data_IF_466440893116
#
_entry.id   IF_466440893116
#
_cell.length_a   1.000
_cell.length_b   1.000
_cell.length_c   1.000
_cell.angle_alpha   90.00
_cell.angle_beta   90.00
_cell.angle_gamma   90.00
#
_symmetry.space_group_name_H-M   'P 1'
#
loop_
_entity.id
_entity.type
_entity.pdbx_description
1 polymer ?
#
# COMPACT_ATOMS: atom_id res chain seq x y z
N UNK A 1 -8.79 20.26 -7.06
CA UNK A 1 -8.21 19.33 -6.67
C UNK A 1 -6.73 18.87 -6.75
N UNK A 2 -6.19 18.32 -5.62
CA UNK A 2 -4.59 17.95 -5.54
C UNK A 2 -4.11 16.52 -7.19
N UNK A 3 -3.23 16.31 -7.78
CA UNK A 3 -3.09 15.76 -8.71
C UNK A 3 -1.65 15.36 -8.36
N UNK A 4 -1.28 13.96 -8.82
CA UNK A 4 -0.13 13.47 -8.60
C UNK A 4 -0.10 13.18 -10.59
N UNK A 5 1.16 13.53 -11.11
CA UNK A 5 1.38 13.53 -12.69
C UNK A 5 2.37 12.32 -12.55
N UNK A 6 1.82 11.59 -13.09
CA UNK A 6 2.82 10.43 -12.79
C UNK A 6 3.95 10.12 -13.57
N UNK A 7 4.14 10.57 -14.87
CA UNK A 7 5.11 10.46 -15.73
C UNK A 7 6.13 11.49 -15.01
N UNK A 8 6.09 12.64 -14.74
CA UNK A 8 6.62 14.19 -13.97
C UNK A 8 7.21 13.49 -12.62
N UNK A 9 6.98 12.20 -11.89
CA UNK A 9 6.95 11.80 -10.44
C UNK A 9 6.38 13.47 -10.05
N UNK A 10 5.42 14.22 -10.04
CA UNK A 10 5.14 15.38 -9.63
C UNK A 10 4.09 15.70 -8.63
N UNK A 11 3.98 15.83 -7.51
CA UNK A 11 2.60 16.39 -7.14
C UNK A 11 1.81 17.76 -7.59
N UNK A 12 0.76 18.44 -7.70
CA UNK A 12 0.55 19.50 -8.03
C UNK A 12 -0.61 19.90 -6.98
N UNK A 13 -0.83 20.47 -6.44
CA UNK A 13 -2.13 21.52 -5.94
C UNK A 13 -1.97 22.97 -5.75
N UNK A 14 -2.61 23.62 -6.21
CA UNK A 14 -3.70 24.92 -6.27
C UNK A 14 -2.22 25.50 -7.16
N UNK A 15 -1.60 25.97 -8.31
CA UNK A 15 -0.69 26.20 -8.48
C UNK A 15 0.97 25.91 -8.05
N UNK A 16 1.25 25.54 -6.84
CA UNK A 16 2.00 24.96 -6.29
C UNK A 16 2.55 23.05 -6.85
N UNK A 17 3.59 23.10 -6.66
CA UNK A 17 4.07 21.77 -7.25
C UNK A 17 5.39 20.88 -6.38
N UNK A 18 5.99 19.93 -6.56
CA UNK A 18 7.30 19.46 -5.59
C UNK A 18 7.02 17.97 -6.63
N UNK A 19 8.32 17.89 -7.44
CA UNK A 19 8.92 16.73 -7.38
C UNK A 19 9.22 15.39 -6.50
N UNK A 20 8.53 14.40 -6.45
CA UNK A 20 8.77 13.18 -5.34
C UNK A 20 9.91 12.34 -6.27
N UNK A 21 11.17 12.61 -5.43
CA UNK A 21 12.39 11.76 -6.03
C UNK A 21 12.55 10.72 -5.32
N UNK A 22 13.53 9.78 -5.20
CA UNK A 22 14.19 8.60 -4.95
C UNK A 22 14.78 8.98 -3.72
N UNK A 23 15.34 10.24 -3.76
CA UNK A 23 16.17 10.63 -2.36
C UNK A 23 14.87 10.92 -1.30
N UNK A 24 13.87 10.97 -1.81
CA UNK A 24 12.85 11.22 -0.86
C UNK A 24 12.41 9.96 -0.07
N UNK A 25 11.81 8.50 -1.21
CA UNK A 25 12.32 7.20 -0.72
C UNK A 25 13.27 7.00 0.46
N UNK A 26 14.44 6.87 -0.17
CA UNK A 26 15.39 6.99 0.94
C UNK A 26 15.07 7.46 2.03
N UNK A 27 15.13 9.17 2.44
CA UNK A 27 15.05 9.00 3.51
C UNK A 27 13.42 8.37 3.95
N UNK A 28 12.52 8.81 3.70
CA UNK A 28 11.20 8.26 4.92
C UNK A 28 11.07 6.64 4.99
N UNK A 29 11.77 6.08 3.86
CA UNK A 29 11.76 4.37 4.32
C UNK A 29 12.83 3.94 4.98
N UNK A 30 13.60 4.02 4.79
CA UNK A 30 15.07 4.66 5.68
C UNK A 30 16.17 3.36 5.19
N UNK A 31 15.53 2.71 3.55
CA UNK A 31 16.19 1.75 3.12
C UNK A 31 17.48 2.09 2.11
N UNK A 32 18.39 1.35 2.13
CA UNK A 32 19.71 1.55 1.66
C UNK A 32 19.19 1.07 0.12
N UNK A 33 20.05 2.26 -0.86
CA UNK A 33 19.94 1.69 -2.02
C UNK A 33 21.16 2.05 -2.67
N UNK A 34 21.46 1.09 -3.92
CA UNK A 34 22.53 1.06 -4.85
C UNK A 34 22.04 1.71 -6.38
N UNK A 35 22.93 1.38 -7.32
CA UNK A 35 22.63 1.78 -8.57
C UNK A 35 22.13 0.55 -9.54
N UNK A 36 21.97 -0.72 -9.14
CA UNK A 36 21.91 -1.66 -9.72
C UNK A 36 20.21 -1.38 -9.62
N UNK A 37 19.46 -2.16 -11.49
CA UNK A 37 18.37 -1.87 -11.02
C UNK A 37 17.33 -3.22 -10.63
N UNK A 38 16.29 -3.18 -9.94
CA UNK A 38 15.71 -4.23 -10.22
C UNK A 38 14.56 -4.20 -11.59
N UNK A 39 14.52 -5.55 -11.90
CA UNK A 39 13.63 -5.60 -13.34
C UNK A 39 12.72 -6.98 -12.49
N UNK A 40 11.75 -6.49 -12.01
CA UNK A 40 10.47 -8.09 -11.99
C UNK A 40 9.92 -8.40 -13.48
N UNK A 41 10.33 -9.37 -13.93
CA UNK A 41 9.52 -10.03 -14.98
C UNK A 41 8.52 -10.71 -14.90
N UNK A 42 7.40 -10.11 -15.63
CA UNK A 42 5.97 -10.78 -15.80
C UNK A 42 6.02 -11.87 -16.30
N UNK A 43 6.68 -13.10 -15.96
CA UNK A 43 6.53 -14.35 -17.01
C UNK A 43 6.81 -15.28 -16.04
N UNK A 44 6.20 -16.32 -15.80
CA UNK A 44 6.18 -18.00 -15.16
C UNK A 44 6.84 -18.71 -16.01
N UNK A 45 7.99 -18.06 -16.51
CA UNK A 45 8.34 -18.59 -17.71
C UNK A 45 9.87 -17.31 -17.79
N UNK A 46 11.41 -17.82 -17.34
CA UNK A 46 12.40 -18.63 -18.11
C UNK A 46 13.86 -18.58 -16.86
N UNK A 47 14.44 -19.83 -16.75
CA UNK A 47 15.00 -20.20 -15.68
C UNK A 47 15.00 -19.81 -14.31
N UNK A 48 14.57 -20.55 -13.57
CA UNK A 48 14.90 -20.46 -12.17
C UNK A 48 16.49 -21.35 -12.18
N UNK A 49 17.57 -20.17 -11.82
CA UNK A 49 18.81 -19.96 -11.75
C UNK A 49 18.95 -21.49 -10.84
N UNK A 50 19.91 -22.61 -11.52
CA UNK A 50 20.21 -23.47 -10.53
C UNK A 50 20.31 -23.32 -8.76
N UNK A 51 20.85 -22.06 -8.49
CA UNK A 51 21.14 -22.01 -7.65
C UNK A 51 19.78 -21.52 -6.41
N UNK A 52 18.91 -20.89 -7.03
CA UNK A 52 17.35 -20.78 -6.20
C UNK A 52 16.93 -22.21 -6.21
N UNK A 53 16.88 -23.22 -6.89
CA UNK A 53 16.31 -24.45 -6.71
C UNK A 53 17.28 -25.33 -5.52
N UNK A 54 19.02 -24.66 -5.36
CA UNK A 54 19.21 -25.40 -3.88
C UNK A 54 19.14 -24.77 -2.77
N UNK A 55 18.16 -23.42 -2.36
CA UNK A 55 17.84 -23.32 -1.68
C UNK A 55 16.57 -23.40 -0.94
N UNK A 56 16.92 -24.72 0.40
CA UNK A 56 15.96 -25.63 0.94
C UNK A 56 14.78 -24.84 1.64
N UNK A 57 15.15 -23.55 2.11
CA UNK A 57 14.07 -22.75 2.94
C UNK A 57 12.62 -22.42 1.83
N UNK A 58 13.03 -22.37 0.39
CA UNK A 58 11.78 -22.02 -0.61
C UNK A 58 11.78 -22.80 -1.64
N UNK A 59 12.17 -24.32 -1.38
CA UNK A 59 11.69 -25.51 -2.48
C UNK A 59 10.75 -25.40 -2.86
N UNK A 60 10.75 -25.84 -3.89
CA UNK A 60 9.33 -26.04 -5.04
C UNK A 60 8.13 -25.17 -5.19
N UNK A 61 8.28 -24.33 -6.18
CA UNK A 61 7.17 -23.76 -6.86
C UNK A 61 5.76 -23.36 -6.45
N UNK A 62 5.36 -23.13 -5.15
CA UNK A 62 4.87 -23.19 -4.68
C UNK A 62 4.34 -22.04 -4.36
N UNK A 63 3.24 -20.97 -4.70
CA UNK A 63 2.80 -19.93 -3.80
C UNK A 63 2.94 -20.13 -2.30
N UNK A 64 3.92 -19.07 -1.65
CA UNK A 64 3.76 -18.98 -0.17
C UNK A 64 2.93 -18.08 0.28
N UNK A 65 2.13 -18.50 1.08
CA UNK A 65 0.98 -17.79 2.10
C UNK A 65 2.18 -16.70 3.00
N UNK A 66 1.55 -15.39 2.98
CA UNK A 66 2.05 -14.07 4.00
C UNK A 66 2.26 -14.69 5.31
N UNK A 67 1.26 -15.46 6.04
CA UNK A 67 1.08 -16.23 7.16
C UNK A 67 2.00 -17.45 7.06
N UNK A 68 2.11 -18.48 6.15
CA UNK A 68 3.77 -19.06 6.39
C UNK A 68 4.72 -18.58 6.38
N UNK A 69 4.78 -17.61 5.22
CA UNK A 69 6.30 -17.53 5.67
C UNK A 69 6.32 -16.72 7.17
N UNK A 70 5.97 -16.06 7.77
CA UNK A 70 5.82 -15.17 8.70
C UNK A 70 6.21 -16.19 9.72
N UNK A 71 5.37 -17.35 9.78
CA UNK A 71 5.52 -18.51 10.71
C UNK A 71 7.15 -19.04 10.52
N UNK A 72 7.49 -19.25 9.25
CA UNK A 72 8.42 -19.64 8.73
C UNK A 72 9.67 -18.65 9.42
N UNK A 73 9.71 -17.82 9.34
CA UNK A 73 10.24 -16.37 9.55
C UNK A 73 10.50 -16.27 11.22
N UNK A 74 9.73 -16.53 12.20
CA UNK A 74 9.85 -16.81 13.68
C UNK A 74 10.13 -18.01 14.24
N UNK A 75 10.13 -19.06 13.00
CA UNK A 75 11.26 -19.93 13.42
C UNK A 75 12.47 -20.16 13.02
N UNK A 76 13.38 -19.13 12.31
CA UNK A 76 14.78 -19.10 11.57
C UNK A 76 15.43 -18.37 12.67
N UNK A 77 16.50 -19.01 12.45
CA UNK A 77 17.82 -18.91 13.26
C UNK A 77 18.82 -18.58 12.69
N UNK A 78 18.95 -18.31 11.58
CA UNK A 78 20.10 -18.63 10.38
C UNK A 78 20.01 -16.81 9.74
N UNK A 79 20.98 -16.16 10.27
CA UNK A 79 20.91 -14.60 10.14
C UNK A 79 20.93 -14.32 8.34
N UNK A 80 21.57 -15.01 7.62
CA UNK A 80 20.74 -14.74 5.86
C UNK A 80 19.91 -15.32 5.90
N UNK A 81 19.18 -16.57 6.15
CA UNK A 81 17.66 -17.03 5.63
C UNK A 81 16.96 -16.04 6.45
N UNK A 82 16.81 -15.64 7.90
CA UNK A 82 16.09 -14.88 8.36
C UNK A 82 16.10 -13.23 7.51
N UNK A 83 17.43 -13.21 7.02
CA UNK A 83 17.22 -11.74 6.34
C UNK A 83 16.20 -11.54 4.98
N UNK A 84 16.87 -13.21 4.55
CA UNK A 84 16.06 -13.43 2.82
C UNK A 84 14.81 -13.57 2.92
N UNK A 85 14.00 -14.18 4.43
CA UNK A 85 12.68 -14.25 4.12
C UNK A 85 12.27 -12.84 5.30
N UNK A 86 12.83 -12.41 6.06
CA UNK A 86 12.44 -10.86 6.50
C UNK A 86 12.00 -10.09 5.15
N UNK A 87 12.91 -9.74 4.53
CA UNK A 87 13.15 -8.99 3.16
C UNK A 87 11.53 -9.32 2.75
N UNK A 88 11.43 -10.34 1.89
CA UNK A 88 10.68 -11.01 1.39
C UNK A 88 9.23 -10.67 1.99
N UNK A 89 8.78 -11.00 3.49
CA UNK A 89 7.74 -10.71 3.97
C UNK A 89 7.59 -8.95 4.05
N UNK A 90 8.53 -8.40 4.34
CA UNK A 90 8.62 -6.46 4.26
C UNK A 90 8.08 -6.05 2.76
N UNK A 91 8.87 -6.90 1.86
CA UNK A 91 8.18 -6.52 0.70
C UNK A 91 6.97 -7.01 -0.01
N UNK A 92 6.23 -7.96 0.52
CA UNK A 92 4.88 -8.43 0.74
C UNK A 92 3.66 -7.88 1.24
N UNK A 93 3.81 -7.01 2.57
CA UNK A 93 3.24 -6.66 3.48
C UNK A 93 3.27 -5.14 3.79
N UNK A 94 4.65 -4.68 3.47
CA UNK A 94 4.73 -2.71 3.77
C UNK A 94 5.61 -2.26 2.54
N UNK A 95 6.29 -2.75 2.24
CA UNK A 95 7.27 -1.78 1.19
C UNK A 95 6.72 -1.90 -0.36
N UNK A 96 6.17 -3.02 -1.19
CA UNK A 96 5.81 -3.13 -2.65
C UNK A 96 4.34 -3.90 -1.94
N UNK A 97 3.10 -3.80 -1.34
CA UNK A 97 2.14 -4.89 -1.17
C UNK A 97 1.84 -5.13 -2.62
N UNK A 98 1.00 -6.83 -2.25
CA UNK A 98 0.04 -7.03 -2.96
C UNK A 98 -1.15 -7.14 -3.00
N UNK A 99 -2.32 -6.91 -3.63
CA UNK A 99 -3.72 -7.63 -3.47
C UNK A 99 -3.26 -9.03 -2.80
N UNK A 100 -2.52 -10.08 -3.34
CA UNK A 100 -2.59 -11.26 -3.19
C UNK A 100 -1.71 -11.55 -1.79
N UNK A 101 -2.58 -12.88 -1.02
CA UNK A 101 -2.16 -13.04 -0.02
C UNK A 101 -1.07 -14.08 -0.16
N UNK A 102 0.01 -13.77 -0.95
CA UNK A 102 1.37 -14.48 -1.60
C UNK A 102 2.85 -13.51 -1.37
N UNK A 103 3.96 -14.37 -0.74
CA UNK A 103 5.21 -13.49 -1.23
C UNK A 103 5.35 -13.67 -2.40
N UNK A 104 5.64 -12.23 -3.03
CA UNK A 104 6.00 -11.94 -4.31
C UNK A 104 7.99 -12.53 -4.61
N UNK A 105 7.76 -14.01 -4.73
CA UNK A 105 8.62 -14.47 -5.19
C UNK A 105 9.79 -14.01 -6.70
N UNK A 106 9.46 -13.25 -7.52
CA UNK A 106 10.03 -12.40 -8.28
C UNK A 106 11.23 -11.79 -7.39
N UNK A 107 11.28 -11.54 -6.29
CA UNK A 107 12.16 -10.49 -5.25
C UNK A 107 13.33 -11.68 -4.91
N UNK A 108 13.36 -12.77 -5.17
CA UNK A 108 14.17 -14.14 -4.77
C UNK A 108 15.61 -13.20 -5.38
N UNK A 109 15.96 -13.22 -6.58
CA UNK A 109 17.40 -12.83 -7.02
C UNK A 109 18.22 -11.63 -6.54
N UNK A 110 17.11 -11.15 -5.75
CA UNK A 110 17.75 -9.44 -5.15
C UNK A 110 17.88 -9.82 -4.14
N UNK A 111 17.59 -10.69 -3.42
CA UNK A 111 17.71 -11.39 -1.60
C UNK A 111 17.87 -12.34 -1.69
N UNK A 112 18.98 -13.42 -2.49
CA UNK A 112 19.69 -14.54 -2.36
C UNK A 112 20.83 -14.28 -1.86
N UNK A 113 21.74 -13.02 -2.10
CA UNK A 113 22.55 -13.02 -1.88
C UNK A 113 22.89 -11.58 -0.81
N UNK A 114 22.66 -11.59 0.44
CA UNK A 114 22.53 -10.33 1.38
C UNK A 114 23.32 -9.91 1.23
N UNK A 115 24.39 -10.28 1.16
CA UNK A 115 25.85 -9.29 1.14
C UNK A 115 25.68 -8.12 -0.50
N UNK A 116 24.59 -8.91 -1.19
CA UNK A 116 24.58 -7.74 -2.67
C UNK A 116 23.07 -6.93 -2.27
N UNK A 117 22.00 -7.01 -1.17
CA UNK A 117 20.81 -6.44 -1.08
C UNK A 117 20.95 -5.09 -1.59
N UNK A 118 21.96 -4.35 -0.41
CA UNK A 118 22.58 -2.87 -0.31
C UNK A 118 22.63 -2.31 -1.92
N UNK A 119 22.86 -3.08 -2.57
CA UNK A 119 23.77 -2.71 -4.22
C UNK A 119 22.75 -2.27 -4.86
N UNK A 120 21.41 -3.02 -4.86
CA UNK A 120 20.07 -2.88 -5.94
C UNK A 120 19.69 -1.33 -5.25
N UNK A 121 18.61 -0.75 -6.35
CA UNK A 121 18.20 0.66 -6.52
C UNK A 121 16.87 0.47 -5.74
N UNK A 122 16.43 -0.06 -4.74
CA UNK A 122 15.10 -0.04 -4.30
C UNK A 122 14.55 1.27 -3.56
N UNK A 123 15.78 2.31 -4.21
CA UNK A 123 13.98 3.69 -3.69
C UNK A 123 13.95 3.84 -4.77
N UNK A 124 14.64 4.03 -6.14
CA UNK A 124 13.52 3.81 -7.92
C UNK A 124 12.65 2.86 -7.62
N UNK A 125 13.05 1.74 -7.52
CA UNK A 125 11.57 0.26 -7.11
C UNK A 125 10.75 0.71 -6.81
N UNK A 126 11.02 1.34 -5.49
CA UNK A 126 9.13 1.40 -4.40
C UNK A 126 8.75 2.92 -4.83
N UNK A 127 9.53 3.54 -5.62
CA UNK A 127 9.11 4.75 -5.94
C UNK A 127 8.21 4.42 -7.27
N UNK A 128 8.56 3.48 -8.34
CA UNK A 128 8.15 3.77 -9.62
C UNK A 128 6.95 2.34 -8.65
N UNK A 129 6.77 1.54 -8.21
CA UNK A 129 6.12 0.80 -7.62
C UNK A 129 4.76 1.65 -6.76
N UNK A 130 4.80 2.90 -5.90
CA UNK A 130 4.16 3.86 -5.52
C UNK A 130 3.25 4.61 -6.63
N UNK A 131 4.15 5.14 -7.81
CA UNK A 131 3.22 5.75 -8.57
C UNK A 131 2.58 4.98 -10.06
N UNK A 132 3.12 3.81 -9.92
CA UNK A 132 1.92 2.42 -10.24
C UNK A 132 0.58 2.63 -9.16
N UNK A 133 0.80 2.71 -7.84
CA UNK A 133 -0.34 2.23 -7.50
C UNK A 133 -1.09 3.41 -7.77
N UNK A 134 -0.50 4.68 -7.69
CA UNK A 134 -1.44 6.09 -7.37
C UNK A 134 -2.23 6.27 -9.28
N UNK A 135 -1.27 5.66 -9.57
CA UNK A 135 -2.23 5.40 -11.17
C UNK A 135 -3.22 4.97 -11.72
N UNK A 136 -3.19 3.60 -10.88
CA UNK A 136 -4.44 2.78 -10.48
C UNK A 136 -5.40 3.55 -10.11
N UNK A 137 -5.24 3.59 -8.89
CA UNK A 137 -6.12 4.47 -8.11
C UNK A 137 -6.73 5.74 -8.75
N UNK A 138 -5.74 6.85 -9.63
CA UNK A 138 -6.29 8.08 -10.02
C UNK A 138 -7.61 7.16 -11.32
N UNK A 139 -7.55 6.10 -11.93
CA UNK A 139 -7.73 5.80 -12.95
C UNK A 139 -9.16 4.97 -12.26
N UNK A 140 -9.02 4.15 -11.38
CA UNK A 140 -10.31 4.00 -10.46
C UNK A 140 -10.94 4.91 -10.37
N UNK A 141 -10.77 6.34 -9.81
CA UNK A 141 -11.38 7.50 -9.25
C UNK A 141 -12.05 7.89 -10.45
N UNK A 142 -11.01 7.61 -11.67
CA UNK A 142 -12.08 8.27 -13.09
C UNK A 142 -12.61 7.49 -13.80
N UNK A 143 -12.85 5.91 -13.26
CA UNK A 143 -14.13 5.46 -13.48
C UNK A 143 -15.03 5.09 -12.93
N UNK A 144 -15.64 5.70 -12.13
CA UNK A 144 -17.36 5.58 -11.76
C UNK A 144 -17.17 4.73 -10.49
N UNK A 145 -16.13 3.95 -10.02
CA UNK A 145 -16.79 2.90 -9.55
C UNK A 145 -16.76 3.28 -7.68
N UNK A 146 -17.30 4.00 -7.31
CA UNK A 146 -17.29 5.03 -5.99
C UNK A 146 -16.48 4.22 -4.97
N UNK A 147 -17.09 2.34 -5.24
CA UNK A 147 -16.77 1.44 -3.61
C UNK A 147 -15.64 1.26 -2.57
N UNK A 148 -14.75 2.10 -3.83
CA UNK A 148 -13.14 1.78 -2.75
C UNK A 148 -12.71 2.43 -1.80
N UNK A 149 -12.87 3.68 -2.31
CA UNK A 149 -12.68 5.54 -1.62
C UNK A 149 -13.34 5.20 -0.33
N UNK A 150 -14.57 4.71 -0.35
CA UNK A 150 -15.30 4.46 0.91
C UNK A 150 -14.35 3.25 2.01
N UNK A 151 -13.80 2.71 1.99
CA UNK A 151 -13.13 2.11 2.87
C UNK A 151 -12.24 2.57 3.39
N UNK A 152 -11.05 3.35 3.09
CA UNK A 152 -10.12 4.40 3.62
C UNK A 152 -10.87 5.91 4.02
N UNK A 153 -12.35 6.23 3.32
CA UNK A 153 -13.03 7.25 4.09
C UNK A 153 -13.85 6.75 5.42
N UNK A 154 -13.80 5.79 5.59
CA UNK A 154 -13.99 4.87 6.86
C UNK A 154 -13.38 5.28 8.21
N UNK A 155 -12.01 4.52 7.72
CA UNK A 155 -10.94 4.07 8.93
C UNK A 155 -10.50 5.90 9.26
N UNK A 156 -10.87 6.90 8.69
CA UNK A 156 -10.64 8.59 9.13
C UNK A 156 -12.25 9.05 9.76
N UNK A 157 -13.25 8.48 9.19
CA UNK A 157 -14.28 8.77 10.10
C UNK A 157 -14.58 9.06 11.45
N UNK A 158 -15.18 9.77 12.34
CA UNK A 158 -14.98 10.18 13.02
C UNK A 158 -16.63 10.57 13.72
N UNK A 159 -17.45 10.09 13.33
CA UNK A 159 -19.06 10.14 13.36
C UNK A 159 -19.47 10.37 15.13
N UNK A 160 -19.09 11.69 15.50
CA UNK A 160 -19.58 11.63 16.97
C UNK A 160 -20.88 11.21 17.32
N UNK A 161 -20.95 10.65 18.26
CA UNK A 161 -22.10 9.72 19.06
C UNK A 161 -23.66 10.28 18.65
N UNK A 162 -23.70 11.39 18.93
CA UNK A 162 -24.74 12.30 18.59
C UNK A 162 -25.33 11.96 17.05
N UNK A 163 -24.80 11.46 16.08
CA UNK A 163 -25.23 11.30 14.96
C UNK A 163 -25.92 9.85 14.79
N UNK A 164 -25.23 8.84 16.03
CA UNK A 164 -25.17 7.11 15.66
C UNK A 164 -26.24 6.75 16.64
N UNK A 165 -27.42 7.51 17.24
CA UNK A 165 -28.32 7.21 17.52
C UNK A 165 -29.30 5.58 17.04
N UNK A 166 -28.71 5.36 15.93
CA UNK A 166 -29.65 4.13 15.16
C UNK A 166 -28.54 3.37 14.40
N UNK A 167 -27.40 3.33 14.13
CA UNK A 167 -26.28 2.56 13.41
C UNK A 167 -24.95 2.76 14.14
N UNK A 168 -24.34 1.38 14.60
CA UNK A 168 -23.12 1.66 15.37
C UNK A 168 -21.99 0.92 14.32
N UNK A 169 -21.21 1.93 13.63
CA UNK A 169 -19.98 1.25 13.34
C UNK A 169 -18.81 0.90 14.18
N UNK A 170 -18.61 -0.54 13.96
CA UNK A 170 -16.97 -0.97 14.48
C UNK A 170 -16.27 -0.11 14.09
N UNK A 171 -15.21 0.41 15.52
CA UNK A 171 -14.16 1.00 14.82
C UNK A 171 -12.80 -0.07 15.49
N UNK A 172 -13.08 -0.99 15.52
CA UNK A 172 -11.85 -1.85 15.88
C UNK A 172 -11.07 -1.92 14.54
N UNK A 173 -9.80 -2.29 15.20
CA UNK A 173 -8.70 -2.73 14.05
C UNK A 173 -8.02 -3.82 13.45
N UNK A 174 -8.48 -4.82 13.01
CA UNK A 174 -8.38 -3.53 11.09
C UNK A 174 -9.40 -3.47 10.37
N UNK A 175 -10.05 -2.15 10.52
CA UNK A 175 -11.52 -1.52 10.35
C UNK A 175 -12.01 -2.17 8.73
N UNK A 176 -11.23 -2.70 7.85
CA UNK A 176 -11.65 -2.86 6.77
C UNK A 176 -12.17 -4.63 6.94
N UNK A 177 -12.08 -5.10 8.34
CA UNK A 177 -12.69 -6.66 8.26
C UNK A 177 -13.71 -6.21 9.69
N UNK A 178 -14.42 -5.23 9.66
CA UNK A 178 -15.55 -4.79 10.53
C UNK A 178 -16.27 -4.09 9.62
N UNK A 179 -16.26 -3.26 8.88
CA UNK A 179 -16.72 -2.21 8.03
C UNK A 179 -17.58 -3.02 7.31
N UNK A 180 -19.29 -3.19 6.75
CA UNK A 180 -19.85 -3.42 6.27
C UNK A 180 -20.58 -2.49 5.30
N UNK A 181 -21.39 -3.28 4.10
CA UNK A 181 -22.15 -2.40 2.76
C UNK A 181 -22.93 -1.88 3.63
N UNK A 182 -23.54 -2.13 4.84
CA UNK A 182 -24.57 -1.52 5.52
C UNK A 182 -24.11 0.22 6.14
N UNK A 183 -22.94 -0.09 6.95
CA UNK A 183 -21.86 0.81 7.61
C UNK A 183 -21.43 2.22 5.98
N UNK A 184 -21.31 1.74 5.39
CA UNK A 184 -20.82 2.29 3.63
C UNK A 184 -22.23 3.46 3.41
N UNK A 185 -23.48 2.69 3.58
CA UNK A 185 -24.82 3.03 2.83
C UNK A 185 -25.34 4.15 4.21
N UNK A 186 -25.18 3.49 5.40
CA UNK A 186 -25.15 4.80 6.62
C UNK A 186 -24.50 5.98 6.47
N UNK A 187 -22.57 6.08 6.17
CA UNK A 187 -22.28 6.92 6.58
C UNK A 187 -22.44 7.75 4.65
N UNK A 188 -22.70 7.34 3.52
CA UNK A 188 -23.13 7.93 2.45
C UNK A 188 -24.08 8.93 2.98
N UNK A 189 -25.55 8.56 3.85
CA UNK A 189 -26.61 9.12 3.85
C UNK A 189 -26.16 10.14 5.00
N UNK A 190 -25.63 9.64 6.18
CA UNK A 190 -25.24 11.07 6.87
C UNK A 190 -24.16 12.11 6.64
N UNK A 191 -23.29 11.69 5.72
CA UNK A 191 -22.51 12.85 5.49
C UNK A 191 -22.56 13.41 4.30
N UNK A 192 -23.78 13.48 3.83
CA UNK A 192 -24.07 14.26 2.66
C UNK A 192 -24.59 15.83 3.01
N UNK A 193 -23.83 16.48 1.78
CA UNK A 193 -24.01 17.89 1.79
C UNK A 193 -25.24 18.63 1.64
N UNK A 194 -25.96 18.66 3.11
CA UNK A 194 -27.64 19.47 2.74
C UNK A 194 -27.87 20.42 2.00
N UNK A 195 -26.50 21.83 1.49
CA UNK A 195 -26.36 22.91 0.82
C UNK A 195 -26.35 22.34 -0.76
N UNK A 196 -26.19 21.48 -0.57
CA UNK A 196 -26.45 20.46 -2.20
C UNK A 196 -25.97 19.07 -2.55
N UNK A 197 -27.59 18.70 -2.11
CA UNK A 197 -27.91 17.24 -2.16
C UNK A 197 -27.03 16.13 -3.23
N UNK A 198 -26.92 16.79 -3.95
CA UNK A 198 -25.89 15.91 -5.79
C UNK A 198 -24.56 15.73 -5.02
N UNK A 199 -23.88 16.19 -3.82
CA UNK A 199 -22.44 15.79 -4.04
C UNK A 199 -22.03 15.58 -2.59
N UNK A 200 -21.34 14.11 -2.10
CA UNK A 200 -21.35 13.92 -1.50
C UNK A 200 -19.91 14.97 -0.85
N UNK A 201 -20.01 15.04 0.29
CA UNK A 201 -19.03 15.86 1.07
C UNK A 201 -17.79 15.28 1.98
N UNK A 202 -17.45 14.20 1.39
CA UNK A 202 -16.50 13.16 1.60
C UNK A 202 -15.19 14.21 2.15
N UNK A 203 -15.16 14.17 3.38
CA UNK A 203 -14.30 14.97 4.46
C UNK A 203 -13.99 16.38 4.27
N UNK A 204 -14.94 16.89 4.25
CA UNK A 204 -15.52 18.75 4.17
C UNK A 204 -16.27 18.52 5.73
N UNK A 205 -15.54 18.92 6.95
CA UNK A 205 -16.03 19.90 7.43
C UNK A 205 -15.96 20.81 7.36
N UNK A 206 -17.37 21.49 7.43
CA UNK A 206 -17.05 22.32 7.18
C UNK A 206 -16.74 23.55 8.61
N UNK A 207 -15.77 24.34 8.95
CA UNK A 207 -15.44 25.05 9.90
C UNK A 207 -16.89 25.99 10.57
N UNK A 208 -17.71 25.12 11.59
CA UNK A 208 -18.69 25.65 12.48
C UNK A 208 -17.54 26.90 12.76
N UNK A 209 -18.08 27.84 12.25
CA UNK A 209 -17.47 29.61 13.05
C UNK A 209 -17.41 29.65 14.06
N UNK A 210 -16.36 29.26 14.71
CA UNK A 210 -15.97 29.64 16.09
C UNK A 210 -16.62 30.88 16.23
N UNK A 211 -17.92 30.60 17.02
CA UNK A 211 -18.28 32.57 17.76
C UNK A 211 -17.66 32.72 18.72
N UNK A 212 -16.58 34.12 18.13
CA UNK A 212 -15.95 34.56 19.74
C UNK A 212 -17.24 35.04 20.63
N UNK A 213 -16.87 34.93 21.63
CA UNK A 213 -16.82 35.34 23.06
C UNK A 213 -15.75 34.82 24.07
#
# INVERSE_FOLDING_TARGET
>A
MGQVVIDLSEFKHRGKSFKVTRFMVQQILGVPSGDIPIVLHNSATESFDQRVQHNSTFMHGAKHSIPDAVSKLLGEHGEESFIRLFMLVALSTIICPSTQNFVNLSYLPYVLDVSQIHSYDWSSHILSYILSMVKKYQGFISSKDDGKIYIAYIDFLDLSGDYANHHKISYDIPRICNVTSDDFSFVANVDRNVSNPARSSYGIVEEAGFISV
#
